data_IF_498523829960
#
_entry.id   IF_498523829960
#
_cell.length_a   1.000
_cell.length_b   1.000
_cell.length_c   1.000
_cell.angle_alpha   90.00
_cell.angle_beta   90.00
_cell.angle_gamma   90.00
#
_symmetry.space_group_name_H-M   'P 1'
#
loop_
_entity.id
_entity.type
_entity.pdbx_description
1 polymer ?
#
# COMPACT_ATOMS: atom_id res chain seq x y z
N UNK A 1 -0.63 6.30 13.37
CA UNK A 1 -1.61 6.08 13.93
C UNK A 1 -2.25 6.84 14.81
N UNK A 2 -2.05 7.71 15.23
CA UNK A 2 -2.36 8.90 16.20
C UNK A 2 -3.30 9.88 15.41
N UNK A 3 -2.61 9.83 13.83
CA UNK A 3 -3.17 10.76 13.24
C UNK A 3 -4.79 10.00 12.41
N UNK A 4 -4.63 8.81 12.29
CA UNK A 4 -5.66 7.73 11.80
C UNK A 4 -6.85 7.88 12.94
N UNK A 5 -6.30 8.39 14.40
CA UNK A 5 -7.03 7.71 15.44
C UNK A 5 -8.04 9.58 15.22
N UNK A 6 -7.25 10.34 14.61
CA UNK A 6 -7.91 12.11 15.14
C UNK A 6 -8.29 12.26 14.02
N UNK A 7 -8.14 11.65 13.22
CA UNK A 7 -8.75 12.44 11.62
C UNK A 7 -10.33 11.58 11.57
N UNK A 8 -11.56 12.40 11.29
CA UNK A 8 -12.74 11.91 10.65
C UNK A 8 -13.05 11.39 9.78
N UNK A 9 -12.91 9.97 9.45
CA UNK A 9 -13.06 9.40 8.55
C UNK A 9 -11.44 9.28 7.26
N UNK A 10 -10.61 8.88 7.93
CA UNK A 10 -9.09 8.63 7.21
C UNK A 10 -9.55 7.76 6.15
N UNK A 11 -9.83 7.89 4.81
CA UNK A 11 -10.00 6.88 4.05
C UNK A 11 -9.13 6.54 3.55
N UNK A 12 -8.89 5.36 3.28
CA UNK A 12 -7.83 5.05 1.98
C UNK A 12 -6.73 5.60 2.35
N UNK A 13 -5.83 5.53 3.90
CA UNK A 13 -5.12 5.81 3.91
C UNK A 13 -3.45 4.69 3.62
N UNK A 14 -2.52 5.39 3.04
CA UNK A 14 -1.55 4.31 2.55
C UNK A 14 -0.24 5.08 3.06
N UNK A 15 0.78 4.14 4.28
CA UNK A 15 2.08 4.06 4.72
C UNK A 15 3.06 4.36 3.26
N UNK A 16 2.33 4.04 1.65
CA UNK A 16 3.77 3.75 1.08
C UNK A 16 4.49 3.02 1.03
N UNK A 17 5.47 2.92 0.40
CA UNK A 17 6.83 2.17 0.56
C UNK A 17 7.46 1.82 1.59
N UNK A 18 6.39 1.16 2.52
CA UNK A 18 6.84 0.95 3.58
C UNK A 18 8.56 0.78 4.13
N UNK A 19 8.84 -0.62 3.68
CA UNK A 19 10.14 -1.38 3.81
C UNK A 19 11.00 -0.08 3.28
N UNK A 20 11.00 1.03 2.30
CA UNK A 20 12.13 1.76 2.20
C UNK A 20 11.94 2.84 3.07
N UNK A 21 11.14 2.94 3.71
CA UNK A 21 10.76 4.39 5.02
C UNK A 21 11.17 3.44 6.27
N UNK A 22 11.07 2.31 6.22
CA UNK A 22 11.60 1.67 7.72
C UNK A 22 12.78 0.94 7.76
N UNK A 23 13.51 0.93 6.66
CA UNK A 23 14.62 0.11 6.64
C UNK A 23 16.11 0.96 6.82
N UNK A 24 15.82 2.58 7.27
CA UNK A 24 16.92 3.59 7.63
C UNK A 24 16.77 3.17 9.21
N UNK A 25 15.95 2.83 9.64
CA UNK A 25 15.69 2.68 10.93
C UNK A 25 15.73 1.56 11.86
N UNK A 26 15.74 0.70 10.73
CA UNK A 26 15.89 -0.78 11.17
C UNK A 26 17.11 -0.92 12.44
N UNK A 27 18.33 -0.23 11.83
CA UNK A 27 19.71 -0.40 11.95
C UNK A 27 20.11 -2.17 12.35
N UNK A 28 20.43 -2.34 13.70
CA UNK A 28 21.13 -4.15 13.64
C UNK A 28 19.95 -4.70 14.38
N UNK A 29 18.51 -4.76 13.94
CA UNK A 29 17.58 -5.31 14.28
C UNK A 29 17.58 -6.95 13.39
N UNK A 30 17.56 -7.89 13.51
CA UNK A 30 17.20 -9.18 13.11
C UNK A 30 16.02 -8.98 12.26
N UNK A 31 16.14 -9.91 11.25
CA UNK A 31 14.79 -10.02 11.04
C UNK A 31 12.97 -10.19 10.96
N UNK A 32 13.55 -11.26 12.47
CA UNK A 32 12.56 -11.58 13.33
C UNK A 32 12.16 -10.19 14.20
N UNK A 33 13.33 -9.64 14.67
CA UNK A 33 13.31 -8.47 15.87
C UNK A 33 12.49 -7.28 14.29
N UNK A 34 12.74 -7.24 14.04
CA UNK A 34 11.98 -6.19 12.86
C UNK A 34 10.69 -6.43 12.64
N UNK A 35 10.48 -7.96 12.49
CA UNK A 35 8.95 -8.17 12.23
C UNK A 35 8.32 -8.39 13.69
N UNK A 36 8.98 -8.54 14.86
CA UNK A 36 7.60 -8.62 15.92
C UNK A 36 7.30 -6.91 16.12
N UNK A 37 8.42 -5.82 16.06
CA UNK A 37 7.74 -4.62 15.45
C UNK A 37 6.92 -4.29 14.89
N UNK A 38 6.48 -4.67 13.34
CA UNK A 38 5.52 -4.94 12.52
C UNK A 38 4.21 -5.26 12.91
N UNK A 39 4.54 -6.38 13.50
CA UNK A 39 3.04 -7.22 14.23
C UNK A 39 2.28 -5.77 15.41
N UNK A 40 3.10 -5.53 15.66
CA UNK A 40 2.85 -4.12 17.16
C UNK A 40 2.17 -2.86 16.27
N UNK A 41 2.96 -2.25 14.94
CA UNK A 41 2.95 -1.49 13.97
C UNK A 41 1.28 -2.07 13.20
N UNK A 42 1.11 -3.24 12.65
CA UNK A 42 -0.16 -3.54 12.21
C UNK A 42 -1.32 -3.95 13.30
N UNK A 43 -1.20 -3.83 14.40
CA UNK A 43 -2.52 -4.12 14.84
C UNK A 43 -2.82 -2.68 15.29
N UNK A 44 -2.19 -1.74 15.58
CA UNK A 44 -1.94 -0.20 15.75
C UNK A 44 -2.94 0.32 14.32
N UNK A 45 -2.35 -0.08 13.51
CA UNK A 45 -2.25 0.72 12.33
C UNK A 45 -3.98 -0.42 11.64
N UNK A 46 -4.26 -1.28 11.98
CA UNK A 46 -5.55 -2.04 11.88
C UNK A 46 -6.78 -1.27 13.02
N UNK A 47 -6.39 -1.26 13.81
CA UNK A 47 -7.32 -0.08 15.23
C UNK A 47 -7.32 0.96 14.97
N UNK A 48 -6.49 1.84 14.14
CA UNK A 48 -6.50 3.32 14.29
C UNK A 48 -8.14 3.67 13.54
N UNK A 49 -8.44 3.03 12.02
CA UNK A 49 -9.49 3.23 11.82
C UNK A 49 -10.61 2.78 12.45
N UNK A 50 -11.37 3.58 13.25
CA UNK A 50 -12.61 2.96 14.27
C UNK A 50 -13.54 2.64 13.46
N UNK A 51 -14.03 3.71 12.23
CA UNK A 51 -15.61 3.70 11.42
C UNK A 51 -15.30 2.79 10.28
N UNK A 52 -14.24 2.67 9.78
CA UNK A 52 -14.97 1.67 8.02
C UNK A 52 -13.43 1.27 8.38
N UNK A 53 -12.40 -0.20 8.60
CA UNK A 53 -11.45 -0.41 8.11
C UNK A 53 -11.39 -1.00 6.75
N UNK A 54 -11.62 0.60 5.92
CA UNK A 54 -11.24 0.42 4.27
C UNK A 54 -10.28 0.62 3.74
N UNK A 55 -9.42 -0.27 2.95
CA UNK A 55 -8.96 0.32 2.13
C UNK A 55 -7.30 0.89 2.92
N UNK A 56 -6.60 1.00 3.73
CA UNK A 56 -5.56 1.31 4.29
C UNK A 56 -4.51 0.31 3.61
N UNK A 57 -3.42 0.85 3.54
CA UNK A 57 -2.42 -0.20 2.51
C UNK A 57 -1.37 0.22 3.00
N UNK A 58 -0.06 -0.42 2.88
CA UNK A 58 1.17 -0.78 2.77
C UNK A 58 1.79 -1.51 2.01
N UNK A 59 2.69 -0.84 0.98
CA UNK A 59 3.33 -1.33 0.04
C UNK A 59 4.62 -1.80 0.15
N UNK A 60 5.50 -2.56 -0.27
CA UNK A 60 6.47 -3.14 -0.14
C UNK A 60 7.23 -3.55 -1.62
N UNK A 61 8.71 -3.72 -1.55
CA UNK A 61 9.44 -4.40 -2.66
C UNK A 61 9.53 -3.50 -3.81
N UNK A 62 9.52 -3.71 -5.02
CA UNK A 62 9.88 -2.81 -6.41
C UNK A 62 10.99 -2.74 -6.86
N UNK A 63 11.36 -1.69 -7.36
CA UNK A 63 12.42 -1.66 -8.63
C UNK A 63 12.46 0.03 -8.19
N UNK A 64 13.84 0.60 -8.67
CA UNK A 64 14.10 1.56 -8.51
C UNK A 64 14.33 2.35 -9.84
N UNK A 65 14.23 3.40 -10.53
CA UNK A 65 14.27 4.07 -11.75
C UNK A 65 15.47 3.66 -12.63
N UNK A 66 16.34 3.09 -11.77
CA UNK A 66 17.53 2.46 -12.92
C UNK A 66 17.31 0.97 -13.11
N UNK A 67 16.44 0.72 -12.35
CA UNK A 67 15.38 -1.01 -12.70
C UNK A 67 16.47 -2.09 -11.69
N UNK A 68 17.31 -0.91 -10.41
CA UNK A 68 17.61 -2.08 -9.37
C UNK A 68 16.70 -2.67 -8.46
N UNK A 69 16.46 -3.99 -7.36
CA UNK A 69 15.80 -4.35 -6.88
C UNK A 69 15.68 -3.52 -5.66
N UNK A 70 14.46 -3.04 -4.72
CA UNK A 70 14.29 -2.18 -3.90
C UNK A 70 14.07 -3.13 -2.63
N UNK A 71 14.30 -4.54 -2.87
CA UNK A 71 13.82 -5.87 -2.09
C UNK A 71 14.62 -5.46 -1.05
N UNK A 72 14.32 -5.29 0.54
CA UNK A 72 15.55 -5.09 2.01
C UNK A 72 14.63 -6.22 2.67
N UNK A 73 15.66 -6.41 4.16
CA UNK A 73 14.96 -6.87 5.13
C UNK A 73 13.85 -6.55 5.46
N UNK A 74 13.63 -5.12 5.47
CA UNK A 74 12.31 -4.83 6.12
C UNK A 74 11.07 -5.22 5.22
N UNK A 75 11.36 -5.56 4.04
CA UNK A 75 10.32 -6.59 3.24
C UNK A 75 9.90 -7.96 3.29
N UNK A 76 10.84 -9.07 3.95
CA UNK A 76 10.56 -10.17 4.44
C UNK A 76 10.10 -10.16 5.68
N UNK A 77 10.95 -9.08 6.91
CA UNK A 77 10.22 -8.37 7.68
C UNK A 77 8.88 -8.14 8.27
N UNK A 78 8.48 -7.37 7.38
CA UNK A 78 6.57 -7.08 7.00
C UNK A 78 6.08 -8.54 6.51
N UNK A 79 6.57 -9.28 5.56
CA UNK A 79 5.61 -10.41 5.41
C UNK A 79 5.64 -11.64 5.99
N UNK A 80 6.61 -11.51 7.48
CA UNK A 80 6.58 -12.16 7.89
C UNK A 80 5.29 -11.58 9.01
N UNK A 81 5.25 -10.60 9.48
CA UNK A 81 4.40 -10.14 10.22
C UNK A 81 2.61 -10.25 9.56
N UNK A 82 2.86 -10.04 8.37
CA UNK A 82 1.39 -10.23 7.66
C UNK A 82 1.09 -11.31 7.59
N UNK A 83 1.92 -12.53 7.87
CA UNK A 83 1.63 -13.95 7.51
C UNK A 83 0.89 -14.11 9.21
N UNK A 84 1.85 -13.85 9.46
CA UNK A 84 1.57 -14.25 11.11
C UNK A 84 0.51 -13.87 11.71
N UNK A 85 0.09 -12.39 11.25
CA UNK A 85 -1.36 -11.81 12.05
C UNK A 85 -2.35 -11.65 11.07
N UNK A 86 -2.31 -12.74 10.22
CA UNK A 86 -3.69 -12.50 8.93
C UNK A 86 -4.57 -11.73 9.11
N UNK A 87 -4.37 -10.16 9.03
CA UNK A 87 -5.18 -9.43 9.35
C UNK A 87 -6.05 -8.97 7.84
N UNK A 88 -7.05 -8.74 7.73
CA UNK A 88 -7.55 -7.99 6.44
C UNK A 88 -7.46 -6.71 6.34
N UNK A 89 -6.96 -6.14 7.01
CA UNK A 89 -6.16 -4.48 7.20
C UNK A 89 -5.00 -4.52 8.18
N UNK A 90 -4.27 -3.41 7.49
CA UNK A 90 -4.05 -3.00 6.45
C UNK A 90 -4.31 -3.97 4.89
N UNK A 91 -4.45 -3.62 4.07
CA UNK A 91 -4.00 -4.47 2.68
C UNK A 91 -2.63 -4.45 2.56
N UNK A 92 -2.16 -5.58 2.31
CA UNK A 92 -0.84 -5.94 1.85
C UNK A 92 -0.81 -5.56 0.34
N UNK A 93 0.02 -4.75 -0.04
CA UNK A 93 0.68 -4.47 -1.58
C UNK A 93 2.16 -5.16 -1.86
N UNK A 94 2.27 -5.80 -3.22
CA UNK A 94 3.65 -5.81 -3.44
C UNK A 94 3.96 -5.27 -4.40
N UNK A 95 5.17 -4.62 -4.79
CA UNK A 95 5.33 -4.45 -6.55
C UNK A 95 6.42 -6.03 -6.63
N UNK A 96 6.16 -5.78 -8.16
CA UNK A 96 6.59 -6.88 -8.76
C UNK A 96 7.70 -6.46 -10.13
N UNK A 97 8.97 -7.17 -10.43
CA UNK A 97 9.32 -6.24 -11.49
C UNK A 97 10.08 -7.73 -12.44
N UNK A 98 11.35 -7.25 -13.37
CA UNK A 98 11.54 -8.37 -13.93
C UNK A 98 12.83 -8.93 -13.44
N UNK A 99 13.77 -8.13 -12.79
CA UNK A 99 14.75 -9.19 -11.68
C UNK A 99 14.25 -9.30 -10.38
N UNK A 100 12.68 -8.86 -10.34
CA UNK A 100 12.39 -9.71 -8.87
C UNK A 100 13.28 -10.86 -8.22
N UNK A 101 13.76 -10.75 -6.76
CA UNK A 101 14.46 -11.78 -6.72
C UNK A 101 13.68 -13.15 -6.25
N UNK A 102 14.23 -14.46 -6.73
CA UNK A 102 13.46 -15.84 -6.37
C UNK A 102 12.41 -15.74 -5.17
N UNK A 103 13.45 -15.30 -4.07
CA UNK A 103 13.44 -15.52 -3.03
C UNK A 103 12.33 -14.98 -2.28
N UNK A 104 11.49 -13.59 -3.18
CA UNK A 104 10.61 -13.03 -2.91
C UNK A 104 9.25 -13.85 -3.44
N UNK A 105 9.21 -14.58 -4.18
CA UNK A 105 8.50 -15.40 -4.61
C UNK A 105 8.20 -16.19 -3.65
N UNK A 106 9.29 -16.95 -3.15
CA UNK A 106 8.49 -18.21 -2.01
C UNK A 106 8.25 -17.73 -1.21
N UNK A 107 8.19 -16.62 -0.56
CA UNK A 107 7.95 -15.89 0.87
C UNK A 107 6.42 -14.96 0.37
N UNK A 108 6.20 -15.04 -1.05
CA UNK A 108 4.86 -14.37 -1.38
C UNK A 108 4.09 -15.57 -1.41
N UNK A 109 4.46 -17.00 -1.84
CA UNK A 109 3.80 -18.44 -2.14
C UNK A 109 3.06 -18.89 -0.93
N UNK A 110 3.55 -18.59 0.47
CA UNK A 110 2.95 -18.70 1.63
C UNK A 110 1.39 -18.27 1.85
N UNK A 111 1.65 -17.05 1.17
CA UNK A 111 -0.15 -16.31 1.40
C UNK A 111 -0.82 -16.79 0.45
N UNK A 112 -0.84 -17.57 -0.54
CA UNK A 112 -1.98 -17.99 -1.67
C UNK A 112 -2.31 -19.45 -1.31
N UNK A 113 -1.43 -19.95 -0.11
CA UNK A 113 -2.25 -21.42 0.18
C UNK A 113 -2.63 -21.29 1.92
N UNK A 114 -3.13 -19.91 2.48
CA UNK A 114 -3.05 -19.64 3.61
C UNK A 114 -4.62 -19.28 3.68
N UNK A 115 -5.65 -20.41 4.54
CA UNK A 115 -7.23 -20.03 4.56
C UNK A 115 -7.70 -18.58 5.05
N UNK A 116 -8.35 -18.02 4.19
CA UNK A 116 -9.05 -16.69 4.58
C UNK A 116 -7.93 -15.48 4.16
N UNK A 117 -6.86 -15.80 4.00
CA UNK A 117 -5.80 -14.82 3.16
C UNK A 117 -6.51 -13.91 2.04
N UNK A 118 -6.47 -12.57 2.24
CA UNK A 118 -6.62 -11.89 1.10
C UNK A 118 -5.86 -10.76 0.41
N UNK A 119 -4.45 -11.08 1.19
CA UNK A 119 -3.65 -10.13 0.75
C UNK A 119 -2.52 -11.01 -0.11
N UNK A 120 -1.60 -11.29 -0.50
CA UNK A 120 -1.18 -9.55 -0.80
C UNK A 120 -1.56 -9.31 -2.37
N UNK A 121 -1.64 -8.01 -2.82
CA UNK A 121 -2.24 -7.71 -4.05
C UNK A 121 -0.57 -7.42 -4.56
N UNK A 122 -0.64 -7.72 -5.94
CA UNK A 122 0.54 -7.66 -7.05
C UNK A 122 0.24 -6.84 -7.94
N UNK A 123 1.46 -5.82 -7.66
CA UNK A 123 1.32 -4.74 -8.78
C UNK A 123 2.93 -5.48 -9.83
N UNK A 124 2.71 -4.87 -11.06
CA UNK A 124 3.53 -5.27 -12.01
C UNK A 124 4.42 -3.62 -12.43
N UNK A 125 5.71 -3.20 -12.03
CA UNK A 125 6.67 -2.15 -12.19
C UNK A 125 6.57 -1.74 -13.20
N UNK A 126 6.30 -2.97 -14.14
CA UNK A 126 7.13 -2.37 -15.99
C UNK A 126 5.41 -2.04 -16.17
N UNK A 127 4.42 -2.07 -15.85
CA UNK A 127 2.99 -2.10 -16.35
C UNK A 127 3.02 -0.29 -15.92
N UNK A 128 3.43 -0.04 -14.82
CA UNK A 128 2.29 0.66 -13.96
C UNK A 128 3.99 2.16 -14.36
N UNK A 129 5.01 1.88 -14.27
CA UNK A 129 5.70 2.70 -14.82
C UNK A 129 5.34 3.36 -16.63
N UNK A 130 4.97 2.50 -17.06
CA UNK A 130 5.00 2.86 -18.35
C UNK A 130 3.08 3.77 -18.45
N UNK A 131 2.57 3.17 -17.76
CA UNK A 131 1.15 4.14 -17.17
C UNK A 131 1.05 5.32 -17.07
N UNK A 132 2.21 5.44 -15.60
CA UNK A 132 2.12 6.90 -15.19
C UNK A 132 3.20 7.86 -15.96
N UNK A 133 4.08 7.37 -16.59
CA UNK A 133 5.02 7.79 -17.69
C UNK A 133 3.75 8.47 -18.77
N UNK A 134 2.91 7.53 -19.41
CA UNK A 134 2.10 8.17 -20.34
C UNK A 134 0.91 9.40 -19.71
N UNK A 135 0.92 8.99 -18.43
CA UNK A 135 -0.28 10.18 -17.99
C UNK A 135 0.65 11.46 -17.52
N UNK A 136 1.97 11.30 -17.62
CA UNK A 136 2.78 12.42 -17.79
C UNK A 136 3.50 12.33 -16.49
N UNK A 137 3.63 11.59 -15.49
CA UNK A 137 4.81 11.12 -14.53
C UNK A 137 6.12 11.52 -14.62
N UNK A 138 6.62 12.80 -14.12
CA UNK A 138 8.49 12.69 -14.43
C UNK A 138 8.89 11.40 -13.85
N UNK A 139 9.79 10.63 -15.01
CA UNK A 139 10.73 9.60 -14.56
C UNK A 139 11.91 9.41 -13.32
N UNK A 140 11.75 10.20 -12.64
CA UNK A 140 12.36 10.45 -11.65
C UNK A 140 11.52 10.23 -10.32
N UNK A 141 10.10 9.97 -10.35
CA UNK A 141 9.50 9.71 -9.83
C UNK A 141 8.80 8.46 -9.84
N UNK A 142 8.84 7.82 -10.81
CA UNK A 142 8.23 6.61 -10.51
C UNK A 142 8.43 5.75 -9.72
N UNK A 143 9.51 5.49 -9.30
CA UNK A 143 9.74 4.57 -8.08
C UNK A 143 9.27 5.10 -6.97
N UNK A 144 8.75 6.32 -6.87
CA UNK A 144 8.11 6.69 -5.74
C UNK A 144 6.61 6.25 -5.75
N UNK A 145 6.01 5.91 -6.50
CA UNK A 145 4.71 5.87 -6.84
C UNK A 145 4.32 4.31 -5.77
N UNK A 146 2.94 4.86 -4.84
CA UNK A 146 2.52 3.89 -4.45
C UNK A 146 1.34 3.34 -4.02
N UNK A 147 0.48 2.77 -3.53
CA UNK A 147 -0.69 2.47 -3.65
C UNK A 147 -1.16 2.77 -2.60
N UNK A 148 -2.60 3.36 -2.80
CA UNK A 148 -3.89 4.06 -1.75
C UNK A 148 -5.12 3.16 -2.24
N UNK A 149 -6.05 3.01 -0.83
CA UNK A 149 -7.09 2.97 -1.46
C UNK A 149 -7.56 1.28 -1.64
N UNK A 150 -8.40 1.27 -2.61
CA UNK A 150 -9.07 0.45 -3.51
C UNK A 150 -8.20 -0.13 -4.47
N UNK A 151 -6.63 0.19 -4.87
CA UNK A 151 -5.53 -0.07 -5.89
C UNK A 151 -4.95 1.40 -6.62
N UNK A 152 -5.44 2.67 -6.00
CA UNK A 152 -5.20 3.60 -6.81
C UNK A 152 -4.15 3.99 -6.35
N UNK A 153 -2.66 3.75 -7.86
CA UNK A 153 -1.17 4.20 -7.82
C UNK A 153 -1.33 5.80 -7.94
N UNK A 154 -0.20 6.36 -6.79
CA UNK A 154 -0.10 7.97 -6.65
C UNK A 154 1.50 7.99 -6.73
N UNK A 155 1.96 9.31 -6.76
CA UNK A 155 3.03 9.81 -6.34
C UNK A 155 3.13 10.25 -4.86
N UNK A 156 4.11 9.15 -3.87
CA UNK A 156 4.48 9.90 -2.57
C UNK A 156 5.09 11.18 -2.85
N UNK A 157 4.29 12.17 -1.99
CA UNK A 157 4.66 13.40 -1.27
C UNK A 157 4.22 14.49 -2.61
N UNK A 158 3.61 14.05 -3.73
CA UNK A 158 3.28 14.76 -4.72
C UNK A 158 1.79 14.62 -5.15
N UNK A 159 1.12 14.08 -5.24
CA UNK A 159 -0.28 13.22 -5.25
C UNK A 159 -0.72 13.49 -3.48
N UNK A 160 -2.15 13.91 -3.64
CA UNK A 160 -3.35 13.99 -2.70
C UNK A 160 -3.84 12.63 -2.82
N UNK A 161 -3.52 11.74 -1.91
CA UNK A 161 -3.82 10.57 -1.98
C UNK A 161 -5.54 10.44 -1.76
N UNK A 162 -6.04 11.29 -1.21
CA UNK A 162 -7.81 10.98 -0.93
C UNK A 162 -8.55 11.46 -2.46
N UNK A 163 -8.68 10.24 -2.93
CA UNK A 163 -9.68 10.18 -4.29
C UNK A 163 -11.18 10.17 -4.07
N UNK A 164 -11.51 10.50 -2.27
CA UNK A 164 -12.63 10.11 -2.17
C UNK A 164 -13.46 11.40 -1.63
N UNK A 165 -12.92 12.39 -2.19
CA UNK A 165 -13.23 14.01 -2.15
C UNK A 165 -15.04 14.41 -1.92
N UNK A 166 -15.71 13.94 -2.93
CA UNK A 166 -17.01 14.63 -3.52
C UNK A 166 -17.75 13.36 -3.53
N UNK A 167 -19.29 13.62 -3.20
CA UNK A 167 -20.05 12.93 -3.37
C UNK A 167 -21.33 13.28 -4.91
N UNK A 168 -21.47 12.63 -5.57
CA UNK A 168 -22.31 12.93 -7.11
C UNK A 168 -23.91 12.18 -6.45
N UNK A 169 -24.47 12.97 -6.05
CA UNK A 169 -26.05 12.81 -5.71
C UNK A 169 -26.92 11.88 -7.15
N UNK A 170 -26.86 11.09 -7.70
CA UNK A 170 -27.24 11.32 -8.90
C UNK A 170 -28.92 11.31 -9.24
N UNK A 171 -29.42 10.64 -7.79
CA UNK A 171 -31.22 10.82 -7.85
C UNK A 171 -31.08 12.39 -7.73
N UNK A 172 -30.97 13.07 -7.45
CA UNK A 172 -30.94 15.02 -7.07
C UNK A 172 -30.02 15.24 -8.29
N UNK A 173 -29.60 14.83 -9.10
CA UNK A 173 -29.57 15.72 -10.34
C UNK A 173 -30.50 15.24 -11.53
N UNK A 174 -30.99 13.83 -11.01
CA UNK A 174 -32.35 13.75 -12.06
C UNK A 174 -33.51 14.90 -11.44
N UNK A 175 -34.01 14.44 -10.58
CA UNK A 175 -34.99 15.91 -9.36
C UNK A 175 -35.00 16.88 -10.49
N UNK A 176 -33.92 17.52 -10.26
CA UNK A 176 -33.17 18.73 -10.36
C UNK A 176 -33.54 19.07 -12.30
N UNK A 177 -32.82 18.03 -12.72
CA UNK A 177 -33.61 18.09 -14.32
C UNK A 177 -34.71 17.79 -14.39
N UNK A 178 -35.63 16.85 -14.58
CA UNK A 178 -37.01 16.88 -14.55
C UNK A 178 -37.82 18.07 -13.82
N UNK A 179 -37.38 18.56 -13.06
CA UNK A 179 -38.18 19.84 -12.45
C UNK A 179 -37.44 21.07 -12.71
N UNK A 180 -36.75 21.63 -13.78
CA UNK A 180 -35.81 22.56 -14.63
C UNK A 180 -35.03 23.24 -13.28
N UNK A 181 -34.73 23.06 -12.38
CA UNK A 181 -33.73 23.75 -11.05
C UNK A 181 -34.26 23.54 -10.42
#
# INVERSE_FOLDING_TARGET
VMCLEQAPNPFAFSVGNADRIFEPYRKDLTREQAASLFKHFLVFYNVGDRSWAISQNVLLAGKSNTGEDLTNICTYAFLDAYYAMNFPQPILSVKLHNNTPARLYEELGRFFFTPGCLTPSLFNDESVFKVLSKAGVDKDDLEDYSVAGCQEPLIMGKDNGNTTNSWLNLGKILEITINNG
#
